data_IF_819807535066
#
_entry.id   IF_819807535066
#
_cell.length_a   1.000
_cell.length_b   1.000
_cell.length_c   1.000
_cell.angle_alpha   90.00
_cell.angle_beta   90.00
_cell.angle_gamma   90.00
#
_symmetry.space_group_name_H-M   'P 1'
#
loop_
_entity.id
_entity.type
_entity.pdbx_description
1 polymer ?
#
# COMPACT_ATOMS: atom_id res chain seq x y z
N UNK A 1 8.66 19.94 -0.63
CA UNK A 1 8.71 19.07 0.22
C UNK A 1 8.62 17.90 -0.19
N UNK A 2 9.30 16.80 0.29
CA UNK A 2 9.53 15.55 0.09
C UNK A 2 7.77 14.66 0.33
N UNK A 3 7.26 14.08 -0.87
CA UNK A 3 5.80 13.22 -0.82
C UNK A 3 6.11 11.63 0.22
N UNK A 4 5.28 11.77 0.90
CA UNK A 4 5.26 10.86 2.07
C UNK A 4 4.29 9.99 1.41
N UNK A 5 4.29 8.83 1.31
CA UNK A 5 3.37 8.06 1.13
C UNK A 5 2.40 7.39 2.17
N UNK A 6 1.42 7.28 2.26
CA UNK A 6 -0.09 6.87 3.32
C UNK A 6 -0.77 5.90 2.21
N UNK A 7 -1.50 5.26 3.25
CA UNK A 7 -2.89 4.70 2.94
C UNK A 7 -3.98 5.79 3.01
N UNK A 8 -5.17 5.53 2.99
CA UNK A 8 -6.25 6.62 3.01
C UNK A 8 -7.12 6.12 4.33
N UNK A 9 -7.37 7.34 4.77
CA UNK A 9 -7.90 7.14 6.04
C UNK A 9 -8.91 6.55 6.14
N UNK A 10 -9.86 6.29 5.58
CA UNK A 10 -11.15 5.26 5.36
C UNK A 10 -10.48 3.70 4.31
N UNK A 11 -9.28 3.81 4.22
CA UNK A 11 -9.14 2.26 4.04
C UNK A 11 -8.55 1.46 5.05
N UNK A 12 -8.89 0.31 5.62
CA UNK A 12 -8.34 -0.64 6.26
C UNK A 12 -7.49 -1.18 5.86
N UNK A 13 -6.20 -1.26 5.39
CA UNK A 13 -5.22 -2.69 4.81
C UNK A 13 -5.45 -3.91 6.36
N UNK A 14 -5.61 -4.93 5.51
CA UNK A 14 -5.57 -5.91 6.41
C UNK A 14 -4.64 -7.06 5.66
N UNK A 15 -3.90 -7.52 6.45
CA UNK A 15 -2.83 -9.24 5.45
C UNK A 15 -3.83 -9.51 5.79
N UNK A 16 -4.09 -10.97 4.07
CA UNK A 16 -4.70 -11.75 3.78
C UNK A 16 -3.57 -12.47 3.08
N UNK A 17 -3.83 -13.67 4.34
CA UNK A 17 -2.47 -14.92 4.10
C UNK A 17 -1.11 -14.31 3.39
N UNK A 18 -0.01 -14.59 3.27
CA UNK A 18 1.21 -14.56 3.03
C UNK A 18 1.34 -13.72 1.71
N UNK A 19 0.67 -13.43 0.85
CA UNK A 19 0.79 -12.62 -0.39
C UNK A 19 -0.20 -11.71 -0.72
N UNK A 20 -1.10 -11.21 0.35
CA UNK A 20 -1.91 -10.42 -0.29
C UNK A 20 -2.02 -9.16 1.06
N UNK A 21 -3.06 -8.26 0.46
CA UNK A 21 -3.38 -7.07 1.41
C UNK A 21 -5.00 -6.66 0.70
N UNK A 22 -5.95 -7.34 1.77
CA UNK A 22 -7.12 -6.44 1.61
C UNK A 22 -7.42 -5.05 2.13
N UNK A 23 -8.08 -4.50 1.46
CA UNK A 23 -8.07 -3.14 1.67
C UNK A 23 -10.10 -2.94 1.74
N UNK A 24 -10.59 -3.21 2.93
CA UNK A 24 -11.93 -2.54 3.13
C UNK A 24 -12.79 -1.10 3.96
N UNK A 25 -13.19 -1.12 3.15
CA UNK A 25 -14.78 -0.08 4.38
C UNK A 25 -15.36 -1.28 5.48
N UNK A 26 -15.53 -1.21 6.15
CA UNK A 26 -15.83 -2.14 7.60
C UNK A 26 -17.33 -1.72 7.53
N UNK A 27 -18.15 -2.41 7.13
CA UNK A 27 -17.94 -3.74 6.65
C UNK A 27 -18.69 -3.86 5.18
N UNK A 28 -18.13 -4.12 4.41
CA UNK A 28 -19.06 -4.41 2.96
C UNK A 28 -18.53 -4.57 1.88
N UNK A 29 -19.68 -4.75 0.72
CA UNK A 29 -19.34 -5.00 -0.84
C UNK A 29 -18.42 -3.95 -1.20
N UNK A 30 -17.20 -4.25 -2.04
CA UNK A 30 -16.31 -3.21 -2.23
C UNK A 30 -14.95 -3.71 -1.74
N UNK A 31 -14.41 -4.71 -0.82
CA UNK A 31 -12.79 -4.35 -0.54
C UNK A 31 -12.21 -4.75 -1.66
N UNK A 32 -11.46 -4.10 -1.80
CA UNK A 32 -9.88 -4.73 -2.76
C UNK A 32 -8.72 -4.87 -2.06
N UNK A 33 -8.69 -6.18 -2.94
CA UNK A 33 -7.63 -7.03 -2.55
C UNK A 33 -6.46 -6.95 -3.70
N UNK A 34 -5.40 -6.88 -3.27
CA UNK A 34 -4.28 -7.05 -3.79
C UNK A 34 -3.28 -8.42 -3.52
N UNK A 35 -3.15 -9.05 -5.13
CA UNK A 35 -2.57 -10.02 -4.71
C UNK A 35 -1.31 -10.33 -5.26
N UNK A 36 -1.00 -11.48 -5.46
CA UNK A 36 1.04 -11.23 -5.79
C UNK A 36 1.91 -11.07 -5.24
N UNK A 37 1.75 -10.30 -4.13
CA UNK A 37 2.68 -9.20 -3.35
C UNK A 37 3.73 -10.62 -2.95
N UNK A 38 4.58 -10.13 -2.93
CA UNK A 38 6.19 -10.67 -1.87
C UNK A 38 5.76 -9.95 -0.24
N UNK A 39 6.60 -11.18 0.57
CA UNK A 39 6.18 -10.93 2.24
C UNK A 39 6.56 -9.23 2.33
N UNK A 40 7.37 -8.89 2.03
CA UNK A 40 7.96 -7.79 2.10
C UNK A 40 7.49 -6.39 1.49
N UNK A 41 6.78 -6.99 0.27
CA UNK A 41 5.33 -5.47 -0.61
C UNK A 41 4.30 -5.95 0.87
N UNK A 42 3.99 -7.27 0.92
CA UNK A 42 2.79 -6.79 2.29
C UNK A 42 3.39 -6.08 3.43
N UNK A 43 4.41 -6.29 3.72
CA UNK A 43 5.08 -5.71 4.94
C UNK A 43 4.76 -3.99 4.97
N UNK A 44 5.73 -3.70 3.40
CA UNK A 44 5.86 -2.01 2.83
C UNK A 44 4.50 -1.51 3.13
N UNK A 45 2.94 -1.99 2.38
CA UNK A 45 1.95 -1.92 2.28
C UNK A 45 1.10 -1.32 3.34
N UNK A 46 1.50 -2.29 4.48
CA UNK A 46 1.23 -2.43 6.00
C UNK A 46 1.89 -1.28 6.63
N UNK A 47 2.83 -0.88 6.11
CA UNK A 47 3.50 0.28 6.85
C UNK A 47 3.58 1.63 6.22
N UNK A 48 2.71 1.56 5.54
CA UNK A 48 2.36 2.89 4.74
C UNK A 48 1.07 4.32 5.83
N UNK A 49 2.21 4.78 6.06
CA UNK A 49 1.99 5.90 7.50
C UNK A 49 1.81 7.11 7.19
N UNK A 50 2.56 7.15 6.48
CA UNK A 50 3.07 8.91 5.67
C UNK A 50 3.93 9.35 6.70
N UNK A 51 5.22 8.85 7.26
CA UNK A 51 5.80 8.73 8.13
C UNK A 51 7.37 9.07 7.43
N UNK A 52 7.53 7.93 6.05
CA UNK A 52 8.78 7.60 5.56
C UNK A 52 8.41 8.25 3.67
N UNK A 53 9.35 8.68 2.99
CA UNK A 53 9.51 9.32 1.90
C UNK A 53 9.39 7.44 0.74
N UNK A 54 9.02 7.68 -0.54
CA UNK A 54 9.46 6.96 -0.96
C UNK A 54 10.93 6.05 -1.53
N UNK A 55 11.89 6.66 -1.02
CA UNK A 55 13.25 6.31 -0.67
C UNK A 55 13.70 5.49 0.06
N UNK A 56 12.48 5.93 1.38
CA UNK A 56 13.39 5.62 2.57
C UNK A 56 12.39 4.10 2.83
N UNK A 57 11.34 3.99 2.00
CA UNK A 57 10.54 2.88 2.23
C UNK A 57 10.83 1.66 1.22
N UNK A 58 11.38 2.27 0.22
CA UNK A 58 12.49 1.12 -0.54
C UNK A 58 13.64 0.71 -0.40
N UNK A 59 14.36 1.36 0.53
CA UNK A 59 15.18 0.77 1.39
C UNK A 59 15.17 -0.17 2.36
N UNK A 60 14.55 0.52 3.86
CA UNK A 60 13.42 0.05 4.72
C UNK A 60 12.87 -1.61 4.10
N UNK A 61 12.35 -1.93 3.50
CA UNK A 61 11.69 -2.92 3.03
C UNK A 61 12.40 -3.93 2.13
N UNK A 62 13.34 -3.41 1.03
CA UNK A 62 14.25 -3.94 0.08
C UNK A 62 13.35 -4.44 -1.01
N UNK A 63 12.52 -3.45 -1.43
CA UNK A 63 11.82 -3.55 -2.69
C UNK A 63 12.42 -2.60 -3.61
N UNK A 64 12.14 -3.27 -4.86
CA UNK A 64 13.08 -2.42 -5.66
C UNK A 64 12.09 -1.18 -6.20
N UNK A 65 12.32 0.17 -6.10
CA UNK A 65 11.65 1.60 -6.53
C UNK A 65 10.87 1.49 -7.56
N UNK A 66 11.13 0.42 -8.82
CA UNK A 66 10.25 0.53 -9.60
C UNK A 66 9.09 -0.02 -9.36
N UNK A 67 8.95 -1.12 -8.53
CA UNK A 67 7.93 -1.54 -7.88
C UNK A 67 7.04 -1.41 -7.16
N UNK A 68 8.21 -0.50 -6.56
CA UNK A 68 7.21 0.33 -5.29
C UNK A 68 6.94 1.31 -5.75
N UNK A 69 6.89 2.00 -7.14
CA UNK A 69 6.41 3.03 -7.59
C UNK A 69 4.75 2.52 -8.22
N UNK A 70 4.91 1.13 -8.41
CA UNK A 70 3.94 0.57 -9.44
C UNK A 70 2.84 0.36 -8.11
N UNK A 71 3.59 -0.40 -6.43
CA UNK A 71 2.56 -0.62 -5.69
C UNK A 71 1.99 0.60 -5.20
N UNK A 72 2.30 1.59 -5.16
CA UNK A 72 1.79 2.53 -5.11
C UNK A 72 0.88 3.53 -5.58
N UNK A 73 0.87 3.19 -6.99
CA UNK A 73 -0.14 3.68 -8.44
C UNK A 73 -1.29 3.10 -8.24
N UNK A 74 -1.28 1.99 -7.46
CA UNK A 74 -2.46 0.75 -7.45
C UNK A 74 -3.93 1.56 -7.39
N UNK A 75 -4.93 1.20 -7.70
CA UNK A 75 -6.16 2.27 -7.78
C UNK A 75 -7.51 1.00 -7.53
N UNK A 76 -8.87 1.11 -6.88
CA UNK A 76 -9.65 0.39 -6.57
C UNK A 76 -10.30 0.43 -7.93
N UNK A 77 -10.01 0.81 -8.63
CA UNK A 77 -10.57 1.20 -10.28
C UNK A 77 -10.59 2.65 -10.69
N UNK A 78 -11.05 3.50 -9.94
CA UNK A 78 -11.33 4.90 -10.27
C UNK A 78 -10.16 6.05 -9.36
N UNK A 79 -10.52 5.49 -8.05
CA UNK A 79 -9.29 6.51 -6.86
C UNK A 79 -8.32 5.25 -6.77
N UNK A 80 -6.92 6.38 -6.40
CA UNK A 80 -6.04 5.70 -5.79
C UNK A 80 -6.19 5.57 -4.30
N UNK A 81 -5.44 4.32 -3.90
CA UNK A 81 -5.80 3.87 -2.52
C UNK A 81 -4.64 4.17 -1.98
N UNK A 82 -3.96 5.03 -2.04
CA UNK A 82 -2.39 6.10 -1.37
C UNK A 82 -2.69 7.16 -1.57
N UNK A 83 -2.36 7.92 -0.39
CA UNK A 83 -2.13 9.17 -0.61
C UNK A 83 -0.83 10.03 0.01
N UNK A 84 -0.68 11.07 -1.59
CA UNK A 84 0.86 11.40 -1.07
C UNK A 84 0.49 12.41 0.18
N UNK A 85 0.83 12.59 1.43
CA UNK A 85 1.04 13.32 2.60
C UNK A 85 2.47 14.45 2.36
#
# INVERSE_FOLDING_TARGET
MTPRPRIKPHLRPLRRGKAAVQFGLDPGPGAVVLEGLTEREVGLVLGLDGTRTRRALATFHQVDPARLDAILDLRDGVFPLVAEA
#
